data_IF_288537632653
#
_entry.id   IF_288537632653
#
_cell.length_a   1.000
_cell.length_b   1.000
_cell.length_c   1.000
_cell.angle_alpha   90.00
_cell.angle_beta   90.00
_cell.angle_gamma   90.00
#
_symmetry.space_group_name_H-M   'P 1'
#
loop_
_entity.id
_entity.type
_entity.pdbx_description
1 polymer ?
#
# COMPACT_ATOMS: atom_id res chain seq x y z
N UNK A 1 -11.14 -9.76 -19.84
CA UNK A 1 -10.14 -9.98 -18.22
C UNK A 1 -8.61 -8.52 -18.62
N UNK A 2 -8.23 -8.84 -20.07
CA UNK A 2 -7.51 -8.08 -20.25
C UNK A 2 -7.94 -6.63 -20.26
N UNK A 3 -9.04 -5.77 -20.47
CA UNK A 3 -9.14 -4.68 -19.94
C UNK A 3 -8.89 -4.39 -18.57
N UNK A 4 -9.03 -5.13 -17.52
CA UNK A 4 -9.42 -4.71 -16.32
C UNK A 4 -7.99 -5.18 -15.80
N UNK A 5 -6.67 -5.77 -16.20
CA UNK A 5 -5.36 -5.68 -16.28
C UNK A 5 -4.87 -4.63 -16.69
N UNK A 6 -4.86 -4.10 -18.16
CA UNK A 6 -4.19 -3.34 -18.48
C UNK A 6 -4.73 -1.20 -18.08
N UNK A 7 -6.14 -1.58 -17.63
CA UNK A 7 -6.19 -0.57 -17.01
C UNK A 7 -6.70 0.04 -15.73
N UNK A 8 -6.35 -1.17 -15.09
CA UNK A 8 -6.39 -1.64 -13.69
C UNK A 8 -7.85 -1.01 -13.42
N UNK A 9 -8.79 -0.81 -13.34
CA UNK A 9 -9.86 -0.17 -13.07
C UNK A 9 -10.58 -1.76 -12.66
N UNK A 10 -11.85 -1.38 -11.78
CA UNK A 10 -12.41 -2.53 -11.28
C UNK A 10 -13.74 -2.25 -11.93
N UNK A 11 -14.72 -3.73 -12.02
CA UNK A 11 -15.28 -3.45 -12.69
C UNK A 11 -16.51 -5.00 -11.83
N UNK A 12 -17.63 -4.40 -11.33
CA UNK A 12 -18.63 -4.91 -10.47
C UNK A 12 -19.48 -5.26 -11.44
N UNK A 13 -19.74 -6.80 -11.08
CA UNK A 13 -20.38 -7.70 -11.56
C UNK A 13 -21.80 -7.96 -11.02
N UNK A 14 -22.81 -7.69 -11.56
CA UNK A 14 -24.26 -7.69 -11.14
C UNK A 14 -25.32 -8.58 -11.47
N UNK A 15 -26.08 -9.03 -10.58
CA UNK A 15 -27.10 -10.38 -10.69
C UNK A 15 -28.42 -9.67 -10.33
N UNK A 16 -28.86 -9.42 -11.09
CA UNK A 16 -30.47 -9.06 -10.44
C UNK A 16 -30.49 -7.34 -10.01
N UNK A 17 -29.33 -7.15 -10.56
CA UNK A 17 -28.95 -5.34 -10.04
C UNK A 17 -28.88 -5.47 -9.10
N UNK A 18 -28.24 -6.32 -8.42
CA UNK A 18 -27.60 -6.33 -6.94
C UNK A 18 -25.67 -6.76 -7.92
N UNK A 19 -25.09 -5.98 -6.55
CA UNK A 19 -23.85 -6.29 -7.11
C UNK A 19 -23.51 -8.05 -6.50
N UNK A 20 -22.64 -8.95 -6.78
CA UNK A 20 -22.37 -10.14 -6.74
C UNK A 20 -21.21 -10.36 -6.85
N UNK A 21 -20.14 -9.77 -7.03
CA UNK A 21 -18.59 -9.86 -7.49
C UNK A 21 -17.97 -8.83 -8.22
N UNK A 22 -16.46 -8.43 -7.85
CA UNK A 22 -15.82 -7.60 -8.10
C UNK A 22 -14.61 -7.81 -8.93
N UNK A 23 -14.65 -7.82 -10.28
CA UNK A 23 -13.23 -8.26 -11.03
C UNK A 23 -12.21 -7.02 -10.97
N UNK A 24 -11.01 -7.59 -10.46
CA UNK A 24 -9.83 -6.99 -9.74
C UNK A 24 -8.93 -6.97 -10.55
N UNK A 25 -7.35 -6.49 -10.56
CA UNK A 25 -6.25 -7.25 -11.99
C UNK A 25 -5.90 -8.15 -10.46
N UNK A 26 -5.00 -8.95 -11.56
CA UNK A 26 -4.22 -9.74 -10.30
C UNK A 26 -2.81 -9.51 -10.56
N UNK A 27 -2.14 -8.83 -9.56
CA UNK A 27 -0.97 -8.14 -9.04
C UNK A 27 -0.24 -9.29 -8.35
N UNK A 28 1.15 -9.69 -8.75
CA UNK A 28 1.74 -10.49 -8.29
C UNK A 28 2.57 -9.78 -6.66
N UNK A 29 2.65 -10.50 -5.74
CA UNK A 29 3.64 -9.38 -4.19
C UNK A 29 4.83 -9.08 -4.66
N UNK A 30 5.30 -9.73 -5.49
CA UNK A 30 6.78 -9.37 -5.99
C UNK A 30 6.20 -7.66 -7.40
N UNK A 31 5.53 -7.71 -8.11
CA UNK A 31 5.48 -6.48 -8.71
C UNK A 31 4.09 -5.23 -7.92
N UNK A 32 3.56 -5.85 -6.89
CA UNK A 32 3.01 -5.03 -6.14
C UNK A 32 4.38 -4.36 -5.27
N UNK A 33 5.18 -4.94 -4.69
CA UNK A 33 6.37 -4.83 -4.23
C UNK A 33 7.22 -3.23 -4.72
N UNK A 34 7.59 -3.88 -6.37
CA UNK A 34 8.38 -2.94 -6.74
C UNK A 34 7.24 -1.46 -7.37
N UNK A 35 6.03 -1.47 -7.45
CA UNK A 35 5.59 -0.34 -7.68
C UNK A 35 5.20 0.66 -6.39
N UNK A 36 5.21 0.05 -5.18
CA UNK A 36 5.85 0.64 -3.80
C UNK A 36 6.33 1.24 -3.64
N UNK A 37 8.01 0.41 -4.58
CA UNK A 37 9.48 1.03 -4.34
C UNK A 37 9.18 1.74 -5.25
N UNK A 38 9.09 1.97 -6.47
CA UNK A 38 8.77 3.18 -7.83
C UNK A 38 8.05 4.33 -7.24
N UNK A 39 6.87 4.48 -6.46
CA UNK A 39 6.66 5.29 -6.39
C UNK A 39 7.34 6.31 -4.78
N UNK A 40 8.25 5.52 -4.28
CA UNK A 40 9.06 5.84 -3.42
C UNK A 40 10.36 6.42 -3.81
N UNK A 41 10.49 7.04 -5.70
CA UNK A 41 11.81 7.17 -5.96
C UNK A 41 11.64 8.40 -6.21
N UNK A 42 12.15 9.39 -5.83
CA UNK A 42 12.17 10.64 -5.54
C UNK A 42 13.57 11.66 -5.22
N UNK A 43 13.73 12.49 -4.79
CA UNK A 43 14.41 13.45 -3.86
C UNK A 43 13.84 13.86 -3.03
N UNK A 44 13.91 13.77 -1.17
CA UNK A 44 13.26 14.06 -0.35
C UNK A 44 14.24 14.96 0.25
N UNK A 45 13.69 16.21 1.21
CA UNK A 45 14.63 17.51 1.97
C UNK A 45 14.24 17.13 3.26
N UNK A 46 15.02 16.52 4.35
CA UNK A 46 14.51 16.88 5.44
C UNK A 46 14.18 18.01 5.85
N UNK A 47 13.10 18.58 6.06
CA UNK A 47 12.83 19.74 7.44
C UNK A 47 13.70 19.42 8.68
N UNK A 48 13.82 18.67 9.24
CA UNK A 48 14.20 18.39 10.98
C UNK A 48 15.56 17.98 10.98
N UNK A 49 16.19 17.80 11.72
CA UNK A 49 17.14 16.51 12.68
C UNK A 49 16.59 15.64 12.25
N UNK A 50 17.42 14.29 12.24
CA UNK A 50 17.00 12.84 12.34
C UNK A 50 16.36 12.38 13.44
N UNK A 51 17.06 12.62 14.39
CA UNK A 51 16.90 12.70 15.89
C UNK A 51 14.96 13.35 16.20
N UNK A 52 14.74 14.08 15.75
CA UNK A 52 13.37 14.68 15.74
C UNK A 52 12.68 13.93 14.76
N UNK A 53 12.87 13.51 13.51
CA UNK A 53 12.23 12.72 12.46
C UNK A 53 11.89 11.36 13.29
N UNK A 54 12.81 11.10 14.16
CA UNK A 54 12.46 9.59 15.36
C UNK A 54 11.82 9.60 16.18
N UNK A 55 11.74 10.69 16.50
CA UNK A 55 10.91 10.76 17.48
C UNK A 55 9.11 10.69 17.24
N UNK A 56 8.24 9.78 18.15
CA UNK A 56 8.94 9.71 19.35
C UNK A 56 9.11 8.26 19.29
N UNK A 57 10.63 7.73 20.04
CA UNK A 57 10.73 6.26 20.06
C UNK A 57 9.43 5.30 20.20
N UNK A 58 9.70 4.51 19.92
CA UNK A 58 8.44 3.08 20.17
C UNK A 58 8.17 3.28 21.64
N UNK A 59 9.51 3.11 22.31
CA UNK A 59 9.43 2.97 23.66
C UNK A 59 8.56 4.31 24.53
N UNK A 60 8.25 5.67 23.77
CA UNK A 60 7.79 7.09 24.06
C UNK A 60 7.15 7.06 23.63
N UNK A 61 6.84 6.36 22.32
CA UNK A 61 5.38 6.42 21.76
C UNK A 61 4.26 5.59 22.60
N UNK A 62 4.70 4.65 22.95
CA UNK A 62 3.14 3.86 23.61
C UNK A 62 3.12 2.36 22.92
N UNK A 63 4.11 2.19 21.88
CA UNK A 63 4.11 0.98 20.71
C UNK A 63 4.09 -0.04 21.22
N UNK A 64 2.85 -1.06 21.52
CA UNK A 64 3.69 -2.77 21.33
C UNK A 64 3.46 -3.65 20.08
N UNK A 65 5.27 -3.40 19.86
CA UNK A 65 5.74 -3.98 18.84
C UNK A 65 5.76 -4.98 19.46
N UNK A 66 5.12 -6.46 19.47
CA UNK A 66 4.86 -7.49 20.32
C UNK A 66 6.69 -7.79 20.63
N UNK A 67 6.70 -8.34 21.99
CA UNK A 67 7.96 -8.57 22.59
C UNK A 67 8.62 -9.59 21.04
N UNK A 68 10.25 -8.75 20.86
CA UNK A 68 11.49 -10.16 20.01
C UNK A 68 11.18 -11.13 20.89
N UNK A 69 11.26 -11.96 19.99
CA UNK A 69 11.46 -13.95 21.06
C UNK A 69 13.11 -13.62 20.58
#
# INVERSE_FOLDING_TARGET
>A
MDEVAATHRPVVITKRGRPVARLVPVVSDREREKEALASLRGRVKMLVSERDFLRPLTREAGWRLGDDE
#
